data_IF_813460783464
#
_entry.id   IF_813460783464
#
_cell.length_a   1.000
_cell.length_b   1.000
_cell.length_c   1.000
_cell.angle_alpha   90.00
_cell.angle_beta   90.00
_cell.angle_gamma   90.00
#
_symmetry.space_group_name_H-M   'P 1'
#
loop_
_entity.id
_entity.type
_entity.pdbx_description
1 polymer ?
#
# COMPACT_ATOMS: atom_id res chain seq x y z
N UNK A 1 38.52 -19.85 -12.51
CA UNK A 1 38.61 -19.49 -11.07
C UNK A 1 38.10 -17.46 -10.66
N UNK A 2 37.16 -17.51 -10.10
CA UNK A 2 36.55 -15.87 -9.50
C UNK A 2 37.64 -15.76 -8.34
N UNK A 3 38.67 -15.10 -9.05
CA UNK A 3 39.51 -14.13 -7.86
C UNK A 3 38.62 -13.76 -6.79
N UNK A 4 38.79 -14.03 -5.75
CA UNK A 4 38.58 -13.44 -4.16
C UNK A 4 39.15 -12.33 -3.98
N UNK A 5 37.86 -11.44 -3.48
CA UNK A 5 38.10 -9.83 -3.37
C UNK A 5 37.91 -9.55 -2.03
N UNK A 6 39.09 -9.74 -1.34
CA UNK A 6 38.27 -9.82 0.08
C UNK A 6 38.87 -8.20 0.77
N UNK A 7 37.67 -7.46 1.26
CA UNK A 7 37.64 -6.37 1.67
C UNK A 7 37.53 -6.09 3.47
N UNK A 8 38.79 -5.52 3.89
CA UNK A 8 38.38 -5.29 5.09
C UNK A 8 37.02 -4.37 5.52
N UNK A 9 36.08 -4.31 6.77
CA UNK A 9 35.25 -3.88 7.15
C UNK A 9 35.12 -3.23 8.33
N UNK A 10 34.34 -2.31 9.07
CA UNK A 10 34.75 -1.70 10.37
C UNK A 10 32.93 -1.58 10.45
N UNK A 11 32.53 -2.04 11.53
CA UNK A 11 31.24 -1.13 12.12
C UNK A 11 31.15 0.21 12.81
N UNK A 12 30.49 0.97 11.76
CA UNK A 12 30.03 2.76 12.27
C UNK A 12 29.70 2.36 13.67
N UNK A 13 30.55 3.50 14.81
CA UNK A 13 29.54 3.99 15.89
C UNK A 13 28.42 4.21 15.49
N UNK A 14 27.58 4.93 14.90
CA UNK A 14 26.74 6.03 14.71
C UNK A 14 25.40 5.17 14.52
N UNK A 15 25.80 4.54 13.04
CA UNK A 15 24.85 3.63 12.45
C UNK A 15 25.09 2.31 12.62
N UNK A 16 26.17 1.34 13.03
CA UNK A 16 26.18 0.41 13.50
C UNK A 16 25.91 -0.81 12.20
N UNK A 17 26.23 -0.20 11.29
CA UNK A 17 26.40 -0.79 9.98
C UNK A 17 27.79 -1.25 9.55
N UNK A 18 28.12 -2.21 8.79
CA UNK A 18 29.28 -2.65 8.15
C UNK A 18 30.12 -1.97 6.86
N UNK A 19 30.89 -1.10 7.14
CA UNK A 19 31.53 -0.56 5.97
C UNK A 19 32.72 -0.80 5.44
N UNK A 20 33.37 -0.56 4.24
CA UNK A 20 34.65 -0.58 3.64
C UNK A 20 35.30 0.06 4.38
N UNK A 21 36.50 -0.09 4.99
CA UNK A 21 37.74 0.62 5.30
C UNK A 21 38.66 0.46 4.23
N UNK A 22 39.39 1.86 3.88
CA UNK A 22 40.29 2.26 3.14
C UNK A 22 41.64 3.42 4.00
N UNK A 23 42.83 2.67 3.69
CA UNK A 23 44.30 3.24 5.06
C UNK A 23 43.67 3.40 6.51
N UNK A 24 42.80 3.05 6.98
CA UNK A 24 42.36 2.68 8.26
C UNK A 24 41.28 4.23 8.56
N UNK A 25 40.62 3.86 7.40
CA UNK A 25 39.67 5.15 7.72
C UNK A 25 38.34 4.16 7.08
N UNK A 26 36.87 4.77 7.23
CA UNK A 26 35.66 4.63 6.85
C UNK A 26 35.39 5.42 5.69
N UNK A 27 35.23 4.43 4.40
CA UNK A 27 34.57 5.05 3.31
C UNK A 27 33.04 5.36 3.22
N UNK A 28 32.59 6.23 2.51
CA UNK A 28 31.53 6.91 2.64
C UNK A 28 30.61 5.62 2.12
N UNK A 29 28.69 6.16 2.91
CA UNK A 29 27.94 5.04 2.33
C UNK A 29 28.08 4.76 0.79
N UNK A 30 27.75 3.74 0.62
CA UNK A 30 27.68 2.97 -0.84
C UNK A 30 29.08 2.41 -1.25
N UNK A 31 30.03 2.05 -1.06
CA UNK A 31 30.98 1.68 -1.66
C UNK A 31 31.20 0.31 -1.03
N UNK A 32 30.04 -0.10 0.12
CA UNK A 32 30.30 -1.91 0.60
C UNK A 32 30.51 -2.85 -0.26
N UNK A 33 29.48 -2.70 -1.60
CA UNK A 33 29.26 -3.64 -2.51
C UNK A 33 30.15 -3.72 -3.73
N UNK A 34 30.61 -4.18 -4.90
CA UNK A 34 31.13 -4.04 -6.31
C UNK A 34 30.47 -2.85 -7.06
N UNK A 35 29.38 -2.60 -6.58
CA UNK A 35 28.89 -1.60 -7.84
C UNK A 35 27.96 -0.66 -6.92
N UNK A 36 28.36 -0.37 -5.45
CA UNK A 36 27.17 0.02 -4.53
C UNK A 36 27.39 1.86 -5.31
N UNK A 37 26.04 2.52 -5.68
CA UNK A 37 25.74 3.90 -5.29
C UNK A 37 25.67 4.40 -4.42
N UNK A 38 26.39 6.04 -4.46
CA UNK A 38 26.71 6.92 -3.74
C UNK A 38 25.50 7.62 -3.18
N UNK A 39 25.07 7.34 -2.01
CA UNK A 39 23.58 7.73 -1.22
C UNK A 39 24.25 7.92 0.12
N UNK A 40 24.17 9.12 0.02
CA UNK A 40 24.58 9.41 1.27
C UNK A 40 26.37 9.97 2.55
N UNK A 41 26.66 11.10 2.50
CA UNK A 41 27.34 11.15 3.60
C UNK A 41 27.26 10.57 5.06
N UNK A 42 28.10 9.72 5.03
CA UNK A 42 28.18 9.40 6.20
C UNK A 42 28.79 10.55 7.59
N UNK A 43 28.18 10.55 8.71
CA UNK A 43 28.90 11.60 9.37
C UNK A 43 30.29 11.32 9.84
N UNK A 44 30.75 9.45 9.74
CA UNK A 44 32.26 9.12 10.39
C UNK A 44 32.90 8.85 8.53
N UNK A 45 32.65 9.19 7.32
CA UNK A 45 33.29 8.99 6.55
C UNK A 45 34.51 9.97 6.88
N UNK A 46 35.83 8.75 5.89
CA UNK A 46 37.20 9.63 6.34
C UNK A 46 37.91 9.88 7.76
N UNK A 47 36.98 9.06 9.26
CA UNK A 47 37.24 9.22 9.63
C UNK A 47 38.00 7.87 10.73
N UNK A 48 38.65 7.37 11.46
CA UNK A 48 39.46 6.07 12.08
C UNK A 48 38.23 5.67 12.84
N UNK A 49 37.27 6.15 13.11
CA UNK A 49 35.88 5.85 14.44
C UNK A 49 35.36 4.01 14.63
N UNK A 50 35.72 3.51 13.56
CA UNK A 50 35.59 1.93 13.88
C UNK A 50 36.28 1.42 14.46
N UNK A 51 35.61 0.65 15.53
CA UNK A 51 36.43 -0.41 16.68
C UNK A 51 37.44 -0.03 17.12
N UNK A 52 37.93 1.60 17.09
CA UNK A 52 38.79 2.09 17.41
C UNK A 52 38.42 2.85 19.39
N UNK A 53 39.31 3.27 19.83
CA UNK A 53 39.51 4.05 21.02
C UNK A 53 38.61 5.28 20.54
N UNK A 54 39.04 5.85 19.58
CA UNK A 54 38.83 7.51 18.74
C UNK A 54 37.12 7.29 18.88
N UNK A 55 36.53 6.31 18.81
CA UNK A 55 34.96 6.14 18.23
C UNK A 55 34.36 7.16 19.51
N UNK A 56 35.03 6.74 20.72
CA UNK A 56 34.23 7.19 21.81
C UNK A 56 34.22 8.84 21.77
N UNK A 57 35.43 9.67 21.59
CA UNK A 57 35.26 11.04 21.49
C UNK A 57 34.01 11.83 20.48
N UNK A 58 34.36 10.67 19.13
CA UNK A 58 33.41 11.31 18.29
C UNK A 58 32.42 11.07 18.22
N UNK A 59 31.52 9.82 18.69
CA UNK A 59 30.30 9.81 19.65
C UNK A 59 30.11 10.76 20.39
N UNK A 60 30.44 11.21 21.30
CA UNK A 60 30.47 12.38 22.27
C UNK A 60 30.14 13.71 21.66
N UNK A 61 30.72 13.66 20.73
CA UNK A 61 30.75 14.99 19.87
C UNK A 61 29.54 15.25 19.04
N UNK A 62 29.50 13.81 18.04
CA UNK A 62 28.27 14.22 17.42
C UNK A 62 26.49 13.83 18.21
N UNK A 63 27.06 13.16 19.56
CA UNK A 63 25.68 13.33 20.38
C UNK A 63 25.32 14.77 20.66
N UNK A 64 26.14 15.73 21.04
CA UNK A 64 26.02 16.74 21.52
C UNK A 64 25.52 17.72 20.45
N UNK A 65 26.52 17.39 19.20
CA UNK A 65 25.23 17.72 18.08
C UNK A 65 23.94 17.92 18.29
N UNK A 66 23.91 16.42 18.22
CA UNK A 66 22.51 16.10 17.87
C UNK A 66 21.01 16.77 19.04
N UNK A 67 21.93 17.10 20.59
CA UNK A 67 21.08 17.57 21.29
C UNK A 67 20.83 18.78 21.32
N UNK A 68 22.10 19.90 20.90
CA UNK A 68 22.00 20.62 20.28
C UNK A 68 20.81 20.88 19.17
N UNK A 69 20.40 20.55 18.27
CA UNK A 69 19.41 20.15 17.34
C UNK A 69 17.82 19.91 17.59
N UNK A 70 18.26 19.39 19.00
CA UNK A 70 16.66 18.93 19.72
C UNK A 70 16.19 19.89 20.43
N UNK A 71 17.36 20.94 20.91
CA UNK A 71 16.75 22.23 21.55
C UNK A 71 16.36 22.91 20.83
N UNK A 72 16.98 23.29 19.29
CA UNK A 72 16.43 24.18 18.87
C UNK A 72 15.48 23.81 17.77
N UNK A 73 15.33 22.74 17.32
CA UNK A 73 13.97 21.99 17.25
C UNK A 73 12.62 22.24 17.63
N UNK A 74 13.08 22.11 19.29
CA UNK A 74 11.69 22.08 20.11
C UNK A 74 11.60 23.84 20.22
N UNK A 75 12.60 24.98 20.14
CA UNK A 75 12.16 25.92 20.32
C UNK A 75 11.54 26.84 19.04
N UNK A 76 11.93 25.59 17.87
CA UNK A 76 10.73 26.27 16.28
C UNK A 76 9.53 25.88 16.46
N UNK A 77 9.40 24.63 17.32
CA UNK A 77 8.46 23.81 17.30
C UNK A 77 6.95 24.63 18.50
N UNK A 78 7.77 25.42 19.44
CA UNK A 78 7.00 26.33 20.31
C UNK A 78 6.82 27.47 19.59
N UNK A 79 6.87 27.97 18.52
CA UNK A 79 6.79 28.68 17.52
C UNK A 79 4.98 29.71 17.53
N UNK A 80 4.77 30.49 17.46
CA UNK A 80 3.45 31.16 17.44
C UNK A 80 3.00 30.85 15.94
N UNK A 81 3.83 31.13 14.93
CA UNK A 81 3.79 31.36 13.48
C UNK A 81 4.14 30.02 12.75
N UNK A 82 3.64 29.15 13.78
CA UNK A 82 3.92 27.31 12.55
C UNK A 82 2.60 27.10 12.65
N UNK A 83 2.65 26.12 10.94
CA UNK A 83 1.45 25.59 10.69
C UNK A 83 1.20 23.97 11.28
N UNK A 84 0.08 23.65 11.35
CA UNK A 84 0.20 22.02 12.17
C UNK A 84 0.34 21.01 11.68
N UNK A 85 1.00 21.16 9.83
CA UNK A 85 1.52 20.15 9.26
C UNK A 85 3.41 20.71 9.88
N UNK A 86 4.17 21.93 9.77
CA UNK A 86 5.64 22.06 10.28
C UNK A 86 5.05 22.13 11.72
N UNK A 87 4.33 21.51 12.58
CA UNK A 87 4.49 20.89 13.95
C UNK A 87 4.67 19.36 13.98
N UNK A 88 3.74 19.16 12.96
CA UNK A 88 4.12 17.92 13.25
C UNK A 88 4.95 17.15 12.99
N UNK A 89 5.83 18.21 11.64
CA UNK A 89 7.50 17.79 10.90
C UNK A 89 8.27 18.35 12.09
N UNK A 90 8.12 19.39 12.71
CA UNK A 90 8.74 19.32 14.11
C UNK A 90 9.00 18.19 14.87
N UNK A 91 7.68 17.81 15.57
CA UNK A 91 7.86 16.40 16.09
C UNK A 91 8.26 15.26 16.12
N UNK A 92 8.34 15.22 14.81
CA UNK A 92 8.78 14.16 13.73
C UNK A 92 10.27 14.02 14.30
N UNK A 93 10.51 15.02 13.87
CA UNK A 93 11.89 15.14 13.51
C UNK A 93 12.98 15.44 15.44
N UNK A 94 12.13 15.88 16.83
CA UNK A 94 12.45 15.93 17.33
C UNK A 94 12.26 14.43 18.36
N UNK A 95 11.46 13.37 18.13
CA UNK A 95 11.40 12.29 18.06
C UNK A 95 12.65 11.40 17.64
N UNK A 96 13.11 11.81 16.01
CA UNK A 96 14.30 10.86 15.56
C UNK A 96 15.76 11.08 16.27
N UNK A 97 15.37 12.45 16.65
CA UNK A 97 16.85 13.19 17.32
C UNK A 97 16.74 12.99 18.34
N UNK A 98 15.91 12.74 19.32
CA UNK A 98 15.99 12.22 21.00
C UNK A 98 16.40 10.48 20.99
N UNK A 99 15.54 9.85 19.66
CA UNK A 99 16.09 8.29 19.93
C UNK A 99 17.35 8.33 19.60
N UNK A 100 17.71 8.80 18.65
CA UNK A 100 19.29 8.81 17.96
C UNK A 100 20.35 9.08 19.44
N UNK A 101 19.61 10.42 20.01
CA UNK A 101 20.58 10.86 21.01
C UNK A 101 20.74 9.53 22.11
N UNK A 102 19.58 8.97 22.66
CA UNK A 102 19.83 7.93 23.54
C UNK A 102 20.07 6.62 22.62
N UNK A 103 20.18 6.38 21.57
CA UNK A 103 21.08 5.35 20.93
C UNK A 103 22.41 5.36 21.03
N UNK A 104 23.05 6.60 20.76
CA UNK A 104 24.66 7.20 20.88
C UNK A 104 24.84 6.85 22.51
N UNK A 105 24.22 7.43 23.41
CA UNK A 105 24.29 7.27 24.90
C UNK A 105 24.66 5.62 24.94
N UNK A 106 23.66 4.94 24.68
CA UNK A 106 23.53 3.21 25.09
C UNK A 106 25.09 2.95 24.22
N UNK A 107 25.08 3.10 23.12
CA UNK A 107 26.57 2.69 22.09
C UNK A 107 28.37 3.29 22.92
N UNK A 108 27.93 4.47 23.87
CA UNK A 108 29.22 5.08 23.89
C UNK A 108 29.11 4.26 25.10
N UNK A 109 28.20 3.80 26.25
CA UNK A 109 28.79 3.33 27.58
C UNK A 109 28.84 1.94 27.23
N UNK A 110 28.30 0.92 26.24
CA UNK A 110 28.59 -0.32 25.60
C UNK A 110 29.84 -0.42 24.53
N UNK A 111 30.50 0.85 24.39
CA UNK A 111 31.50 0.74 23.40
C UNK A 111 32.89 -0.23 23.89
N UNK A 112 33.04 -1.19 22.69
CA UNK A 112 34.42 -1.68 23.06
C UNK A 112 35.28 -1.66 21.19
N UNK A 113 36.32 -1.41 21.59
CA UNK A 113 37.33 -1.76 20.70
C UNK A 113 36.90 -3.35 19.24
N UNK A 114 36.66 -2.75 18.54
CA UNK A 114 36.35 -4.06 17.13
C UNK A 114 37.24 -4.25 16.20
N UNK A 115 38.05 -5.52 16.39
CA UNK A 115 38.60 -5.57 14.85
C UNK A 115 38.38 -5.24 13.57
N UNK A 116 38.69 -5.04 12.33
CA UNK A 116 38.62 -5.33 11.19
C UNK A 116 38.47 -6.40 10.68
N UNK A 117 37.31 -6.53 10.29
CA UNK A 117 36.93 -8.06 9.53
C UNK A 117 37.25 -8.02 8.02
N UNK A 118 37.36 -8.92 7.46
CA UNK A 118 37.85 -9.75 6.11
C UNK A 118 36.45 -10.21 5.87
N UNK A 119 36.21 -9.57 4.93
CA UNK A 119 34.79 -9.59 3.70
C UNK A 119 35.32 -10.38 2.36
N UNK A 120 34.89 -11.72 1.93
CA UNK A 120 34.70 -11.83 0.71
C UNK A 120 33.68 -11.18 0.07
N UNK A 121 33.77 -10.35 -0.43
CA UNK A 121 33.00 -9.54 -1.49
C UNK A 121 32.32 -10.21 -2.52
N UNK A 122 32.34 -11.19 -3.10
CA UNK A 122 31.71 -11.97 -4.04
C UNK A 122 31.10 -13.17 -3.38
N UNK A 123 31.87 -13.73 -2.32
CA UNK A 123 30.84 -14.83 -1.78
C UNK A 123 29.46 -13.85 -1.31
N UNK A 124 29.38 -13.49 -0.54
CA UNK A 124 28.42 -12.28 0.11
C UNK A 124 27.51 -11.52 -1.20
N UNK A 125 27.91 -11.31 -2.40
CA UNK A 125 26.82 -11.19 -3.39
C UNK A 125 26.23 -11.98 -4.10
N UNK A 126 27.16 -13.08 -3.94
CA UNK A 126 26.24 -14.15 -4.36
C UNK A 126 25.10 -15.15 -3.40
N UNK A 127 25.55 -14.73 -2.27
CA UNK A 127 24.59 -15.04 -1.13
C UNK A 127 23.22 -14.39 -1.51
N UNK A 128 23.54 -12.82 -1.19
CA UNK A 128 22.66 -11.93 -1.52
C UNK A 128 21.83 -11.70 -3.01
N UNK A 129 22.49 -12.34 -3.56
CA UNK A 129 22.12 -12.84 -5.23
C UNK A 129 20.48 -13.88 -5.19
N UNK A 130 21.55 -15.11 -4.53
CA UNK A 130 20.39 -16.42 -3.75
C UNK A 130 19.27 -15.68 -3.20
N UNK A 131 19.67 -14.92 -2.08
CA UNK A 131 18.55 -14.57 -1.16
C UNK A 131 17.37 -13.62 -1.95
N UNK A 132 17.75 -12.53 -2.80
CA UNK A 132 16.70 -12.21 -3.76
C UNK A 132 16.00 -12.98 -4.77
N UNK A 133 16.46 -14.21 -5.51
CA UNK A 133 16.05 -14.99 -6.15
C UNK A 133 15.08 -15.71 -5.40
N UNK A 134 15.50 -16.33 -4.31
CA UNK A 134 14.48 -17.14 -3.37
C UNK A 134 13.12 -16.02 -3.04
N UNK A 135 13.28 -14.85 -2.30
CA UNK A 135 12.12 -13.94 -2.05
C UNK A 135 11.65 -13.74 -3.39
N UNK A 136 12.26 -13.58 -4.65
CA UNK A 136 11.59 -13.65 -5.74
C UNK A 136 10.29 -14.35 -6.33
N UNK A 137 11.01 -15.43 -5.80
CA UNK A 137 10.78 -16.73 -6.14
C UNK A 137 9.03 -17.30 -5.33
N UNK A 138 9.29 -16.72 -3.68
CA UNK A 138 8.39 -17.36 -2.79
C UNK A 138 7.48 -15.93 -3.51
N UNK A 139 7.12 -14.85 -3.71
CA UNK A 139 6.77 -13.58 -3.79
C UNK A 139 5.82 -13.73 -4.80
N UNK A 140 6.37 -14.28 -6.31
CA UNK A 140 5.87 -15.10 -7.05
C UNK A 140 4.65 -16.27 -6.92
N UNK A 141 4.48 -17.28 -6.16
CA UNK A 141 4.41 -18.18 -5.82
C UNK A 141 2.82 -17.31 -4.66
N UNK A 142 3.59 -16.67 -3.99
CA UNK A 142 2.28 -15.58 -3.39
C UNK A 142 1.26 -15.26 -4.08
N UNK A 143 1.62 -14.32 -5.05
CA UNK A 143 1.00 -13.67 -6.21
C UNK A 143 0.12 -14.92 -6.76
N UNK A 144 0.65 -15.61 -7.08
CA UNK A 144 -0.16 -17.03 -8.25
C UNK A 144 -1.23 -17.69 -7.41
N UNK A 145 -1.06 -17.88 -5.76
CA UNK A 145 -2.41 -18.49 -4.81
C UNK A 145 -3.08 -16.95 -4.70
N UNK A 146 -2.64 -15.85 -4.34
CA UNK A 146 -3.69 -14.75 -4.49
C UNK A 146 -5.00 -14.31 -5.90
N UNK A 147 -4.02 -14.45 -7.38
CA UNK A 147 -4.33 -14.45 -8.40
C UNK A 147 -5.55 -15.50 -8.58
N UNK A 148 -5.26 -16.85 -8.26
CA UNK A 148 -6.07 -18.18 -8.51
C UNK A 148 -7.19 -17.96 -7.15
N UNK A 149 -6.87 -17.30 -6.18
CA UNK A 149 -8.14 -17.31 -4.93
C UNK A 149 -9.22 -15.90 -5.46
N UNK A 150 -8.52 -14.89 -6.09
CA UNK A 150 -9.25 -14.02 -6.92
C UNK A 150 -10.53 -14.32 -8.02
N UNK A 151 -9.65 -15.15 -8.82
CA UNK A 151 -10.37 -15.91 -10.34
C UNK A 151 -11.49 -17.17 -9.10
N UNK A 152 -11.21 -17.93 -8.44
CA UNK A 152 -12.22 -18.59 -7.85
C UNK A 152 -12.79 -17.86 -7.11
N UNK A 153 -13.12 -16.86 -6.32
CA UNK A 153 -13.93 -15.45 -5.61
C UNK A 153 -14.53 -15.09 -6.56
N UNK A 154 -14.11 -14.75 -7.69
CA UNK A 154 -14.97 -13.96 -9.00
C UNK A 154 -16.04 -14.83 -9.98
N UNK A 155 -15.30 -15.90 -10.08
CA UNK A 155 -16.51 -17.26 -10.55
C UNK A 155 -17.70 -17.74 -9.66
N UNK A 156 -17.24 -17.70 -8.48
CA UNK A 156 -18.56 -17.61 -7.54
C UNK A 156 -19.28 -16.75 -7.91
N UNK A 157 -19.03 -15.70 -7.43
CA UNK A 157 -19.94 -14.52 -7.68
C UNK A 157 -20.80 -14.57 -8.82
N UNK A 158 -20.08 -14.55 -9.68
CA UNK A 158 -20.60 -14.74 -11.44
C UNK A 158 -22.07 -15.59 -11.28
N UNK A 159 -21.17 -16.88 -10.90
CA UNK A 159 -22.13 -17.97 -10.65
C UNK A 159 -23.66 -17.51 -9.58
N UNK A 160 -23.41 -17.20 -8.38
CA UNK A 160 -24.47 -16.78 -7.85
C UNK A 160 -25.32 -15.29 -8.41
N UNK A 161 -25.21 -14.61 -9.31
CA UNK A 161 -25.35 -13.93 -10.51
C UNK A 161 -25.96 -14.16 -11.35
N UNK A 162 -25.56 -15.37 -12.20
CA UNK A 162 -26.32 -15.93 -12.87
C UNK A 162 -27.56 -16.92 -12.57
N UNK A 163 -27.17 -17.52 -11.21
CA UNK A 163 -28.71 -18.15 -10.74
C UNK A 163 -29.64 -17.19 -10.05
N UNK A 164 -29.36 -16.11 -9.66
CA UNK A 164 -29.82 -15.23 -8.93
C UNK A 164 -31.17 -14.71 -10.23
N UNK A 165 -30.16 -14.60 -11.96
CA UNK A 165 -30.87 -13.89 -12.85
C UNK A 165 -31.95 -14.52 -13.66
N UNK A 166 -31.28 -15.91 -13.04
CA UNK A 166 -32.30 -17.10 -13.61
C UNK A 166 -33.44 -17.51 -12.80
N UNK A 167 -33.51 -17.13 -11.83
CA UNK A 167 -34.51 -17.30 -10.60
C UNK A 167 -35.28 -15.37 -11.38
N UNK A 168 -35.02 -14.74 -11.65
CA UNK A 168 -35.99 -13.42 -11.84
C UNK A 168 -36.62 -13.55 -13.39
N UNK A 169 -35.39 -14.10 -14.17
CA UNK A 169 -36.11 -14.03 -15.79
C UNK A 169 -37.14 -15.64 -15.64
N UNK A 170 -36.73 -16.68 -14.76
CA UNK A 170 -38.31 -17.85 -14.90
C UNK A 170 -39.65 -16.44 -15.15
N UNK A 171 -40.30 -17.84 -15.29
CA UNK A 171 -41.84 -17.22 -15.60
C UNK A 171 -42.21 -16.89 -14.19
N UNK A 172 -42.49 -15.23 -13.60
CA UNK A 172 -42.75 -14.06 -12.61
C UNK A 172 -44.01 -13.03 -13.09
N UNK A 173 -44.38 -12.80 -11.77
CA UNK A 173 -45.03 -11.48 -12.23
C UNK A 173 -44.23 -10.00 -12.34
N UNK A 174 -44.30 -9.33 -13.50
CA UNK A 174 -43.40 -8.09 -13.64
C UNK A 174 -44.64 -6.86 -13.55
N UNK A 175 -43.72 -5.91 -12.67
CA UNK A 175 -44.49 -4.59 -11.93
C UNK A 175 -43.60 -3.46 -12.58
N UNK A 176 -44.31 -2.86 -13.11
CA UNK A 176 -44.25 -1.06 -13.23
C UNK A 176 -44.61 -0.27 -12.06
N UNK A 177 -44.27 0.55 -11.23
CA UNK A 177 -44.97 1.35 -10.20
C UNK A 177 -44.76 2.97 -10.93
N UNK A 178 -45.55 4.04 -10.83
CA UNK A 178 -44.83 5.09 -10.79
C UNK A 178 -45.63 5.91 -10.12
N UNK A 179 -45.26 6.92 -8.94
CA UNK A 179 -45.40 7.68 -7.65
C UNK A 179 -46.05 6.46 -6.58
N UNK A 180 -45.52 5.34 -6.87
CA UNK A 180 -46.03 4.18 -6.02
C UNK A 180 -47.93 3.63 -5.95
N UNK A 181 -48.12 3.90 -7.67
CA UNK A 181 -49.38 3.52 -8.19
C UNK A 181 -49.05 2.55 -9.31
N UNK A 182 -49.79 1.10 -9.56
CA UNK A 182 -48.89 0.03 -9.86
C UNK A 182 -50.05 0.40 -11.43
N UNK A 183 -48.93 0.96 -12.39
CA UNK A 183 -49.49 1.35 -13.50
C UNK A 183 -49.43 0.12 -14.94
N UNK A 184 -48.56 -0.80 -14.85
CA UNK A 184 -48.57 -2.17 -15.89
C UNK A 184 -48.23 -3.60 -14.85
N UNK A 185 -48.98 -4.73 -15.18
CA UNK A 185 -48.41 -6.12 -14.59
C UNK A 185 -48.76 -7.27 -15.60
N UNK A 186 -47.58 -7.51 -16.03
CA UNK A 186 -47.81 -8.84 -16.89
C UNK A 186 -47.06 -10.30 -16.44
N UNK A 187 -47.19 -11.70 -17.09
CA UNK A 187 -46.66 -12.45 -16.48
C UNK A 187 -45.40 -12.62 -17.86
N UNK A 188 -44.15 -13.20 -17.27
CA UNK A 188 -43.58 -13.55 -18.75
C UNK A 188 -42.69 -14.27 -18.25
N UNK A 189 -41.58 -14.65 -18.95
CA UNK A 189 -40.78 -15.80 -18.87
C UNK A 189 -39.43 -14.59 -19.72
N UNK A 190 -38.24 -14.65 -19.61
CA UNK A 190 -37.34 -14.02 -20.57
C UNK A 190 -35.39 -15.15 -20.54
N UNK A 191 -35.09 -15.03 -21.81
CA UNK A 191 -34.00 -15.97 -21.63
C UNK A 191 -32.93 -15.02 -20.72
N UNK A 192 -32.81 -13.77 -20.81
CA UNK A 192 -31.42 -13.16 -20.12
C UNK A 192 -32.20 -11.84 -19.66
N UNK A 193 -31.50 -11.24 -18.80
CA UNK A 193 -31.37 -10.11 -17.96
C UNK A 193 -32.23 -8.72 -19.09
N UNK A 194 -30.97 -8.90 -20.37
CA UNK A 194 -31.13 -8.01 -21.45
C UNK A 194 -32.69 -7.56 -21.79
N UNK A 195 -33.38 -9.04 -22.16
CA UNK A 195 -34.41 -9.01 -22.69
C UNK A 195 -35.47 -8.63 -21.84
N UNK A 196 -35.33 -9.00 -20.43
CA UNK A 196 -36.58 -8.60 -19.31
C UNK A 196 -36.21 -7.05 -19.56
N UNK A 197 -35.35 -6.15 -19.36
CA UNK A 197 -34.76 -4.78 -19.72
C UNK A 197 -35.47 -4.00 -20.45
N UNK A 198 -35.17 -5.09 -21.84
CA UNK A 198 -35.50 -4.61 -22.75
C UNK A 198 -37.40 -4.61 -22.95
N UNK A 199 -37.83 -5.40 -22.39
CA UNK A 199 -39.24 -5.58 -22.47
C UNK A 199 -40.24 -4.56 -21.52
N UNK A 200 -39.22 -4.42 -20.04
CA UNK A 200 -39.92 -3.13 -19.39
C UNK A 200 -39.42 -1.85 -19.80
N UNK A 201 -38.24 -1.17 -20.91
CA UNK A 201 -38.43 -0.35 -21.08
C UNK A 201 -39.47 0.24 -22.95
N UNK A 202 -39.55 -1.15 -23.25
CA UNK A 202 -40.37 -1.02 -24.16
C UNK A 202 -42.00 -0.87 -23.80
N UNK A 203 -42.14 -1.72 -22.68
CA UNK A 203 -44.06 -1.14 -21.77
C UNK A 203 -44.25 0.29 -21.35
N UNK A 204 -42.68 0.59 -20.53
CA UNK A 204 -42.84 1.88 -19.94
C UNK A 204 -43.06 2.94 -20.86
N UNK A 205 -42.40 2.76 -22.19
CA UNK A 205 -42.25 4.26 -23.38
C UNK A 205 -43.48 3.91 -23.71
N UNK A 206 -44.38 2.98 -23.95
CA UNK A 206 -45.51 3.40 -24.68
C UNK A 206 -46.67 3.13 -23.48
N UNK A 207 -46.60 2.71 -22.31
CA UNK A 207 -47.53 3.74 -21.22
C UNK A 207 -47.33 4.78 -21.01
N UNK A 208 -45.84 5.70 -20.83
CA UNK A 208 -46.30 7.13 -20.77
C UNK A 208 -45.95 8.04 -22.02
N UNK A 209 -45.92 7.14 -23.37
CA UNK A 209 -46.26 8.13 -24.28
C UNK A 209 -47.93 7.87 -24.65
N UNK A 210 -48.71 6.96 -23.58
CA UNK A 210 -50.05 7.05 -23.76
C UNK A 210 -50.81 8.24 -22.58
N UNK A 211 -49.94 8.60 -21.50
CA UNK A 211 -50.30 8.84 -20.67
C UNK A 211 -49.90 10.88 -20.69
N UNK A 212 -48.74 10.73 -20.96
CA UNK A 212 -47.88 12.72 -21.26
C UNK A 212 -47.67 12.91 -22.37
N UNK A 213 -48.43 13.73 -22.81
CA UNK A 213 -48.18 14.55 -24.54
C UNK A 213 -46.88 15.28 -24.63
N UNK A 214 -46.06 15.74 -23.51
CA UNK A 214 -45.11 16.22 -23.33
C UNK A 214 -44.14 15.88 -23.24
N UNK A 215 -42.68 15.53 -24.15
CA UNK A 215 -41.70 14.98 -23.98
C UNK A 215 -40.73 15.20 -22.90
N UNK A 216 -40.65 16.43 -21.92
CA UNK A 216 -40.01 16.20 -20.77
C UNK A 216 -40.95 15.47 -19.54
N UNK A 217 -42.36 15.32 -19.15
CA UNK A 217 -43.11 14.87 -18.81
C UNK A 217 -42.81 13.48 -18.64
N UNK A 218 -42.50 12.91 -19.80
CA UNK A 218 -42.04 11.44 -20.18
C UNK A 218 -40.78 11.46 -19.35
N UNK A 219 -40.28 11.96 -19.47
CA UNK A 219 -38.48 12.08 -18.86
C UNK A 219 -38.78 11.87 -17.73
N UNK A 220 -39.51 13.00 -17.12
CA UNK A 220 -39.56 13.01 -15.77
C UNK A 220 -40.11 11.83 -14.73
N UNK A 221 -41.27 11.31 -15.74
CA UNK A 221 -41.85 9.78 -15.25
C UNK A 221 -41.15 9.03 -15.62
N UNK A 222 -40.33 8.85 -16.52
CA UNK A 222 -39.24 7.61 -16.45
C UNK A 222 -38.56 7.33 -15.19
N UNK A 223 -37.78 8.53 -14.96
CA UNK A 223 -37.18 8.43 -13.56
C UNK A 223 -37.68 8.33 -12.02
N UNK A 224 -38.79 8.09 -12.48
CA UNK A 224 -40.02 8.05 -10.68
C UNK A 224 -40.42 6.68 -10.93
N UNK A 225 -40.24 5.70 -11.92
CA UNK A 225 -40.57 4.40 -12.29
C UNK A 225 -40.01 3.70 -11.06
N UNK A 226 -40.74 2.42 -11.24
CA UNK A 226 -39.96 1.55 -10.06
C UNK A 226 -40.60 0.20 -10.76
N UNK A 227 -39.51 -0.77 -10.53
CA UNK A 227 -39.81 -2.17 -11.56
C UNK A 227 -39.74 -3.28 -10.60
N UNK A 228 -40.84 -4.17 -10.59
CA UNK A 228 -40.35 -5.36 -9.97
C UNK A 228 -40.66 -6.18 -10.31
N UNK A 229 -40.43 -7.73 -10.27
CA UNK A 229 -40.00 -9.11 -10.13
C UNK A 229 -40.69 -9.43 -8.90
N UNK A 230 -42.10 -10.16 -9.19
CA UNK A 230 -42.86 -11.13 -7.92
C UNK A 230 -43.04 -12.49 -8.41
N UNK A 231 -42.37 -13.41 -7.34
CA UNK A 231 -42.92 -14.88 -7.52
C UNK A 231 -43.75 -15.23 -7.79
N UNK A 232 -44.19 -15.27 -9.16
CA UNK A 232 -45.60 -15.77 -9.40
C UNK A 232 -46.38 -16.61 -8.37
N UNK A 233 -45.57 -18.02 -7.94
CA UNK A 233 -46.23 -19.19 -6.82
C UNK A 233 -46.37 -18.08 -5.32
N UNK A 234 -45.80 -17.22 -4.98
CA UNK A 234 -45.27 -16.97 -3.70
C UNK A 234 -46.08 -15.48 -3.50
N UNK A 235 -45.92 -14.76 -4.48
CA UNK A 235 -46.50 -13.14 -4.19
C UNK A 235 -45.01 -12.36 -3.70
N UNK A 236 -43.94 -13.30 -3.28
CA UNK A 236 -43.06 -12.78 -2.95
C UNK A 236 -41.91 -11.75 -3.78
N UNK A 237 -41.60 -10.50 -3.52
CA UNK A 237 -40.93 -9.38 -4.60
C UNK A 237 -39.29 -10.36 -4.35
N UNK A 238 -39.30 -10.51 -6.01
CA UNK A 238 -37.76 -11.21 -6.35
C UNK A 238 -36.92 -10.23 -6.43
N UNK A 239 -37.19 -9.03 -6.93
CA UNK A 239 -36.29 -7.82 -7.31
C UNK A 239 -37.05 -7.00 -7.60
N UNK A 240 -36.37 -5.59 -7.39
CA UNK A 240 -36.63 -4.36 -7.50
C UNK A 240 -35.62 -3.47 -8.11
N UNK A 241 -36.09 -3.08 -9.12
CA UNK A 241 -34.77 -1.92 -10.03
C UNK A 241 -35.04 -0.41 -9.08
#
# INVERSE_FOLDING_TARGET
MTKTRIQLRGICPVCGKSFATKNGRMVAHGYTLAHGFQSGECHGTNKPHYGHDDAVPFMQSYKATLEDMAIKTKELAKSANITAKQKRDYERSLNGLEFMTELLAQRIMKWKPMPLMEIDVIAEDMELRHQREAAAEQKKAARAKQDEAKAAARAEREAKAAAKWAGICANNTHQIELDGELILEWQSSYNSRTELERDYSKRSGEYLASVFDDLQDRINASWRLVRRVRSLDTGKQLHKF
#
